data_IF_333727851924
#
_entry.id   IF_333727851924
#
_cell.length_a   1.000
_cell.length_b   1.000
_cell.length_c   1.000
_cell.angle_alpha   90.00
_cell.angle_beta   90.00
_cell.angle_gamma   90.00
#
_symmetry.space_group_name_H-M   'P 1'
#
loop_
_entity.id
_entity.type
_entity.pdbx_description
1 polymer ?
#
# COMPACT_ATOMS: atom_id res chain seq x y z
N UNK A 1 -12.64 21.46 -1.37
CA UNK A 1 -11.07 21.08 -1.73
C UNK A 1 -10.94 20.13 -3.05
N UNK A 2 -12.16 19.40 -3.39
CA UNK A 2 -11.95 18.48 -4.38
C UNK A 2 -11.92 19.21 -6.01
N UNK A 3 -12.81 19.89 -6.25
CA UNK A 3 -12.82 20.80 -7.00
C UNK A 3 -11.67 21.63 -7.29
N UNK A 4 -11.17 22.30 -6.23
CA UNK A 4 -9.50 22.98 -6.46
C UNK A 4 -8.26 21.98 -6.15
N UNK A 5 -8.79 20.83 -5.78
CA UNK A 5 -7.20 19.67 -5.94
C UNK A 5 -7.49 19.26 -7.72
N UNK A 6 -8.75 19.16 -7.99
CA UNK A 6 -9.08 19.05 -9.78
C UNK A 6 -8.49 20.02 -10.48
N UNK A 7 -8.00 21.42 -10.06
CA UNK A 7 -7.69 22.42 -10.94
C UNK A 7 -6.12 22.61 -10.45
N UNK A 8 -5.94 22.09 -9.57
CA UNK A 8 -4.32 22.56 -9.22
C UNK A 8 -3.37 21.38 -8.74
N UNK A 9 -3.75 20.66 -9.42
CA UNK A 9 -3.22 19.00 -9.20
C UNK A 9 -3.42 18.10 -9.95
N UNK A 10 -4.81 17.96 -10.56
CA UNK A 10 -5.20 17.13 -11.62
C UNK A 10 -6.02 16.06 -11.05
N UNK A 11 -5.89 15.99 -9.50
CA UNK A 11 -6.07 14.86 -8.93
C UNK A 11 -7.47 14.68 -7.78
N UNK A 12 -8.29 13.97 -7.03
CA UNK A 12 -8.72 13.95 -6.10
C UNK A 12 -7.92 13.64 -4.75
N UNK A 13 -8.69 13.04 -3.82
CA UNK A 13 -8.24 12.36 -2.68
C UNK A 13 -7.34 11.02 -3.17
N UNK A 14 -6.52 10.77 -2.44
CA UNK A 14 -5.93 9.16 -2.66
C UNK A 14 -7.12 7.95 -1.13
N UNK A 15 -7.11 7.53 -2.22
CA UNK A 15 -8.54 6.57 -1.76
C UNK A 15 -7.32 6.10 -0.46
N UNK A 16 -8.21 4.82 0.48
CA UNK A 16 -7.30 4.16 1.21
C UNK A 16 -7.32 2.79 0.21
N UNK A 17 -5.91 1.72 -0.12
CA UNK A 17 -5.90 0.83 -0.19
C UNK A 17 -6.34 -0.35 -0.20
N UNK A 18 -6.55 -1.38 -0.62
CA UNK A 18 -6.72 -3.35 0.09
C UNK A 18 -5.13 -3.63 -0.03
N UNK A 19 -5.13 -4.83 0.68
CA UNK A 19 -3.71 -5.83 0.94
C UNK A 19 -3.76 -6.63 -0.37
N UNK A 20 -2.78 -7.55 -0.65
CA UNK A 20 -2.69 -8.44 -0.91
C UNK A 20 -1.13 -9.54 -0.58
N UNK A 21 -1.89 -10.66 0.21
CA UNK A 21 -1.01 -11.48 1.06
C UNK A 21 -0.54 -12.68 0.26
N UNK A 22 0.19 -13.65 0.39
CA UNK A 22 0.12 -15.21 0.22
C UNK A 22 0.33 -16.02 1.38
N UNK A 23 -0.39 -16.66 1.67
CA UNK A 23 -0.78 -17.65 2.65
C UNK A 23 -0.25 -19.21 2.66
N UNK A 24 0.24 -19.77 3.45
CA UNK A 24 0.45 -21.18 3.15
C UNK A 24 -0.46 -22.04 3.94
N UNK A 25 -1.83 -22.66 3.13
CA UNK A 25 -3.04 -24.09 3.61
C UNK A 25 -2.26 -25.58 3.61
N UNK A 26 -2.38 -25.76 4.49
CA UNK A 26 -1.66 -27.20 4.94
C UNK A 26 -3.25 -28.16 4.67
N UNK A 27 -3.03 -29.06 4.01
CA UNK A 27 -4.07 -29.99 3.57
C UNK A 27 -4.16 -31.53 2.81
N UNK A 28 -5.05 -31.96 2.76
CA UNK A 28 -4.93 -33.34 1.57
C UNK A 28 -5.07 -32.84 0.40
N UNK A 29 -3.67 -33.59 -0.26
CA UNK A 29 -4.18 -33.49 -1.94
C UNK A 29 -5.27 -33.78 -2.20
N UNK A 30 -6.18 -32.67 -3.40
CA UNK A 30 -7.46 -32.76 -3.91
C UNK A 30 -8.47 -32.15 -3.37
N UNK A 31 -8.29 -31.69 -2.23
CA UNK A 31 -8.71 -30.56 -1.36
C UNK A 31 -9.30 -29.76 -1.79
N UNK A 32 -10.54 -29.18 -2.23
CA UNK A 32 -11.13 -27.78 -2.83
C UNK A 32 -11.01 -26.32 -1.94
N UNK A 33 -10.57 -25.52 -2.15
CA UNK A 33 -10.76 -23.97 -1.59
C UNK A 33 -11.88 -23.45 -2.33
N UNK A 34 -12.76 -22.87 -1.99
CA UNK A 34 -14.07 -22.48 -2.99
C UNK A 34 -13.44 -20.71 -3.01
N UNK A 35 -13.90 -19.83 -4.33
CA UNK A 35 -14.24 -18.80 -4.41
C UNK A 35 -14.51 -18.66 -3.48
N UNK A 36 -14.56 -17.22 -2.98
CA UNK A 36 -15.13 -16.61 -1.98
C UNK A 36 -15.11 -16.51 -0.68
N UNK A 37 -13.94 -17.80 -0.57
CA UNK A 37 -13.76 -18.75 0.89
C UNK A 37 -13.08 -16.94 1.89
N UNK A 38 -13.51 -17.30 3.01
CA UNK A 38 -13.04 -16.22 4.01
C UNK A 38 -11.91 -16.63 5.19
N UNK A 39 -11.15 -15.75 5.39
CA UNK A 39 -10.29 -15.73 5.89
C UNK A 39 -9.95 -14.80 7.11
N UNK A 40 -10.62 -15.62 8.76
CA UNK A 40 -10.23 -14.15 9.95
C UNK A 40 -8.54 -13.89 10.68
N UNK A 41 -8.11 -13.16 10.69
CA UNK A 41 -6.90 -13.07 11.26
C UNK A 41 -6.70 -13.46 12.95
N UNK A 42 -5.96 -13.92 13.64
CA UNK A 42 -6.40 -14.28 14.94
C UNK A 42 -5.80 -13.12 15.90
N UNK A 43 -5.82 -13.37 17.10
CA UNK A 43 -5.56 -12.61 18.05
C UNK A 43 -4.08 -12.91 18.35
N UNK A 44 -3.03 -13.38 18.15
CA UNK A 44 -1.74 -13.13 17.62
C UNK A 44 -1.13 -12.52 16.67
N UNK A 45 -2.25 -12.28 15.40
CA UNK A 45 -2.06 -11.84 14.53
C UNK A 45 -1.82 -9.67 14.22
N UNK A 46 -0.76 -9.20 13.67
CA UNK A 46 -0.75 -7.28 13.89
C UNK A 46 -2.13 -6.51 13.98
N UNK A 47 -3.21 -7.27 13.29
CA UNK A 47 -4.56 -6.49 13.80
C UNK A 47 -5.20 -7.62 13.75
N UNK A 48 -6.07 -8.16 14.70
CA UNK A 48 -7.48 -9.01 15.01
C UNK A 48 -8.71 -8.73 14.24
N UNK A 49 -9.23 -10.14 14.06
CA UNK A 49 -10.26 -10.11 13.59
C UNK A 49 -10.38 -9.28 12.37
N UNK A 50 -9.83 -9.14 11.94
CA UNK A 50 -9.81 -8.77 9.93
C UNK A 50 -10.34 -10.24 9.02
N UNK A 51 -11.21 -9.58 8.12
CA UNK A 51 -11.44 -10.95 7.15
C UNK A 51 -10.98 -10.26 5.61
N UNK A 52 -10.43 -11.38 4.82
CA UNK A 52 -9.33 -11.48 4.08
C UNK A 52 -9.79 -12.49 3.20
N UNK A 53 -10.00 -12.77 1.89
CA UNK A 53 -11.07 -13.55 1.07
C UNK A 53 -10.38 -14.12 -0.02
N UNK A 54 -10.56 -15.03 -0.45
CA UNK A 54 -9.88 -16.01 -2.00
C UNK A 54 -10.85 -15.79 -2.90
N UNK A 55 -9.81 -14.79 -4.31
CA UNK A 55 -10.75 -14.85 -5.34
C UNK A 55 -10.92 -15.96 -5.86
N UNK A 56 -10.40 -17.01 -6.00
CA UNK A 56 -10.17 -17.68 -7.11
C UNK A 56 -10.04 -19.32 -6.43
N UNK A 57 -11.35 -20.13 -6.90
CA UNK A 57 -10.72 -21.51 -6.93
C UNK A 57 -9.27 -21.90 -6.82
N UNK A 58 -9.17 -22.89 -5.47
CA UNK A 58 -7.64 -23.33 -5.71
C UNK A 58 -8.14 -25.01 -5.17
N UNK A 59 -7.38 -25.70 -5.90
CA UNK A 59 -7.06 -27.42 -5.64
C UNK A 59 -5.73 -27.27 -5.16
N UNK A 60 -5.69 -27.80 -3.73
CA UNK A 60 -4.61 -28.15 -2.60
C UNK A 60 -3.65 -29.71 -4.26
N UNK A 61 -2.55 -29.20 -4.45
CA UNK A 61 -1.75 -30.30 -4.86
C UNK A 61 -0.90 -31.18 -4.37
N UNK A 62 -0.68 -30.57 -2.89
CA UNK A 62 0.33 -31.16 -2.02
C UNK A 62 -0.31 -31.28 -0.84
N UNK A 63 0.72 -31.54 0.56
CA UNK A 63 0.54 -31.09 1.91
C UNK A 63 0.53 -29.59 2.25
N UNK A 64 1.23 -28.76 1.68
CA UNK A 64 1.16 -27.39 2.12
C UNK A 64 1.33 -26.75 0.71
N UNK A 65 0.64 -25.96 0.61
CA UNK A 65 0.36 -25.31 -0.89
C UNK A 65 0.48 -23.47 -0.37
N UNK A 66 0.93 -22.93 -1.79
CA UNK A 66 0.87 -21.18 -0.75
C UNK A 66 -0.47 -20.82 -2.06
N UNK A 67 -1.36 -19.49 -0.87
CA UNK A 67 -2.57 -19.50 -2.10
C UNK A 67 -2.29 -17.75 -1.75
N UNK A 68 -3.25 -16.95 -2.78
CA UNK A 68 -2.82 -15.97 -2.55
C UNK A 68 -4.70 -15.45 -2.39
N UNK A 69 -4.56 -14.08 -1.47
CA UNK A 69 -5.96 -13.76 -0.43
C UNK A 69 -5.56 -12.01 -0.43
N UNK A 70 -6.87 -11.04 -0.34
CA UNK A 70 -6.47 -9.92 -0.32
C UNK A 70 -7.62 -9.61 1.01
N UNK A 71 -7.38 -8.20 1.61
CA UNK A 71 -8.22 -7.67 2.47
C UNK A 71 -9.78 -7.42 1.39
N UNK A 72 -10.70 -7.56 2.98
CA UNK A 72 -11.95 -7.13 2.34
C UNK A 72 -12.37 -5.52 2.30
N UNK A 73 -11.51 -5.35 3.44
CA UNK A 73 -11.49 -3.80 3.21
C UNK A 73 -10.07 -3.13 3.09
N UNK A 74 -9.98 -1.96 3.08
CA UNK A 74 -8.91 -0.65 2.87
C UNK A 74 -8.21 -0.14 3.85
N UNK A 75 -7.13 0.34 3.85
CA UNK A 75 -6.63 0.75 5.13
C UNK A 75 -5.77 0.04 6.22
N UNK A 76 -4.60 0.80 7.11
CA UNK A 76 -3.92 -0.18 7.93
C UNK A 76 -3.86 -0.71 9.25
N UNK A 77 -5.99 -1.15 8.69
CA UNK A 77 -6.31 -1.96 9.86
C UNK A 77 -5.90 -3.24 9.66
N UNK A 78 -6.30 -3.81 7.88
CA UNK A 78 -5.62 -5.03 7.29
C UNK A 78 -4.47 -5.22 7.10
N UNK A 79 -3.14 -4.49 7.76
CA UNK A 79 -2.24 -4.41 7.94
C UNK A 79 -1.98 -6.23 8.39
N UNK A 80 -1.17 -7.08 7.44
CA UNK A 80 -0.39 -8.32 8.09
C UNK A 80 0.86 -8.47 8.15
N UNK A 81 1.69 -9.64 9.11
CA UNK A 81 3.33 -9.48 9.25
C UNK A 81 3.64 -11.23 8.53
N UNK A 82 4.42 -10.88 7.54
CA UNK A 82 5.10 -12.54 7.55
C UNK A 82 5.06 -13.33 9.08
N UNK A 83 3.94 -14.37 9.29
CA UNK A 83 4.17 -15.73 10.24
C UNK A 83 2.84 -14.93 11.06
N UNK A 84 1.94 -14.56 10.75
CA UNK A 84 0.77 -14.18 11.31
C UNK A 84 -0.11 -15.14 11.00
N UNK A 85 -1.14 -15.64 11.95
CA UNK A 85 -1.81 -17.05 11.32
C UNK A 85 -3.46 -16.05 11.42
N UNK A 86 -3.94 -16.87 10.31
CA UNK A 86 -5.44 -16.76 9.96
C UNK A 86 -6.25 -17.74 10.29
N UNK A 87 -7.43 -18.25 10.35
CA UNK A 87 -8.68 -19.04 10.67
C UNK A 87 -9.84 -19.11 9.46
N UNK A 88 -9.66 -20.28 8.91
CA UNK A 88 -10.57 -19.98 7.86
C UNK A 88 -11.94 -20.31 8.58
N UNK A 89 -13.21 -18.89 7.87
CA UNK A 89 -14.02 -19.26 8.40
C UNK A 89 -15.40 -20.26 8.53
N UNK A 90 -15.07 -21.04 7.54
CA UNK A 90 -15.86 -21.92 7.09
C UNK A 90 -14.67 -23.40 6.92
N UNK A 91 -15.11 -24.21 7.87
CA UNK A 91 -14.06 -25.73 7.95
C UNK A 91 -14.45 -26.34 6.43
N UNK A 92 -13.13 -26.99 5.98
CA UNK A 92 -13.61 -27.54 4.46
C UNK A 92 -12.30 -29.02 5.05
N UNK A 93 -13.51 -29.69 4.52
CA UNK A 93 -12.81 -31.05 5.00
C UNK A 93 -11.58 -31.19 4.18
N UNK A 94 -10.53 -31.95 5.07
CA UNK A 94 -9.38 -31.66 4.61
C UNK A 94 -8.11 -30.86 4.87
N UNK A 95 -8.51 -29.66 5.30
CA UNK A 95 -7.72 -28.82 5.06
C UNK A 95 -7.47 -28.15 6.68
N UNK A 96 -6.57 -27.92 7.00
CA UNK A 96 -6.23 -27.44 8.44
C UNK A 96 -6.72 -25.95 8.50
N UNK A 97 -8.18 -25.46 9.31
CA UNK A 97 -8.42 -23.95 9.45
C UNK A 97 -7.28 -22.90 9.86
N UNK A 98 -6.05 -23.38 10.15
CA UNK A 98 -5.04 -22.28 10.44
C UNK A 98 -4.24 -22.38 9.28
N UNK A 99 -4.18 -21.14 8.98
CA UNK A 99 -3.26 -20.70 7.33
C UNK A 99 -2.36 -19.79 8.69
N UNK A 100 -0.86 -19.65 7.43
CA UNK A 100 0.07 -18.56 8.24
C UNK A 100 0.55 -18.18 6.82
N UNK A 101 0.39 -16.57 7.00
CA UNK A 101 1.10 -15.30 6.12
C UNK A 101 2.84 -15.69 5.85
N UNK A 102 2.71 -15.89 4.82
CA UNK A 102 4.36 -16.28 3.90
C UNK A 102 5.17 -15.29 3.39
N UNK A 103 3.86 -14.50 2.59
CA UNK A 103 4.67 -12.89 1.81
C UNK A 103 3.52 -12.26 1.83
N UNK A 104 4.43 -11.08 2.09
CA UNK A 104 2.86 -9.47 1.82
C UNK A 104 3.50 -9.36 0.50
N UNK A 105 2.52 -8.94 -0.65
CA UNK A 105 2.68 -8.39 -1.88
C UNK A 105 2.28 -7.28 -1.69
N UNK A 106 1.05 -6.32 -1.34
CA UNK A 106 1.00 -5.42 -1.47
C UNK A 106 0.16 -5.04 -0.18
N UNK A 107 1.05 -4.54 1.10
CA UNK A 107 0.38 -3.40 1.87
C UNK A 107 -0.87 -2.60 1.93
N UNK A 108 -1.79 -2.98 2.64
CA UNK A 108 -2.86 -1.82 2.69
C UNK A 108 -2.63 -0.64 3.38
N UNK A 109 -2.75 0.71 2.72
CA UNK A 109 -2.14 2.12 3.05
C UNK A 109 -3.78 2.72 3.33
N UNK A 110 -3.80 3.76 4.14
CA UNK A 110 -4.82 4.80 4.44
C UNK A 110 -4.70 5.96 3.27
N UNK A 111 -6.22 5.91 3.46
CA UNK A 111 -6.68 6.59 2.41
C UNK A 111 -5.60 8.54 3.39
N UNK A 112 -5.87 9.38 2.21
CA UNK A 112 -5.09 10.30 1.96
C UNK A 112 -5.91 11.25 3.33
N UNK A 113 -5.10 12.34 4.15
CA UNK A 113 -6.05 12.61 4.82
C UNK A 113 -6.52 14.09 4.34
N UNK A 114 -8.20 14.19 4.68
CA UNK A 114 -8.31 16.03 4.17
C UNK A 114 -7.38 17.26 4.25
N UNK A 115 -6.68 17.11 5.52
CA UNK A 115 -5.90 18.07 5.97
C UNK A 115 -4.70 18.13 5.19
N UNK A 116 -4.13 16.10 5.00
CA UNK A 116 -2.94 16.69 3.82
C UNK A 116 -2.98 17.07 2.18
N UNK A 117 -4.47 16.57 2.18
CA UNK A 117 -4.94 16.70 0.91
C UNK A 117 -4.96 18.26 0.71
N UNK A 118 -5.12 19.37 1.88
CA UNK A 118 -5.63 20.65 1.69
C UNK A 118 -3.92 21.34 1.68
N UNK A 119 -3.19 20.80 2.37
CA UNK A 119 -1.84 20.99 2.17
C UNK A 119 -0.99 20.59 0.95
N UNK A 120 -1.25 19.82 0.00
CA UNK A 120 -0.63 19.39 -1.40
C UNK A 120 -1.11 20.64 -2.02
N UNK A 121 -2.65 21.09 -2.02
CA UNK A 121 -3.61 21.75 -2.87
C UNK A 121 -2.75 23.62 -2.46
N UNK A 122 -2.64 23.93 -1.62
CA UNK A 122 -1.74 25.08 -0.64
C UNK A 122 -0.46 24.84 -1.54
N UNK A 123 0.22 23.96 -1.06
CA UNK A 123 1.57 24.00 -2.02
C UNK A 123 1.58 24.21 -3.24
N UNK A 124 0.73 23.49 -4.58
CA UNK A 124 0.50 23.67 -5.47
C UNK A 124 0.21 24.39 -6.19
N UNK A 125 -0.36 25.72 -5.29
CA UNK A 125 -0.86 27.21 -5.88
C UNK A 125 0.22 28.38 -5.21
N UNK A 126 0.87 27.67 -4.30
CA UNK A 126 2.54 28.60 -3.62
C UNK A 126 2.90 28.52 -4.78
N UNK A 127 3.36 26.71 -5.48
CA UNK A 127 4.48 26.72 -6.78
C UNK A 127 3.71 26.94 -7.87
N UNK A 128 3.67 28.55 -7.98
CA UNK A 128 3.32 28.98 -9.78
C UNK A 128 4.80 28.84 -10.10
N UNK A 129 4.39 27.68 -11.23
CA UNK A 129 5.95 27.82 -12.23
C UNK A 129 6.39 29.09 -12.85
N UNK A 130 7.81 29.88 -12.18
CA UNK A 130 7.88 30.89 -12.21
C UNK A 130 9.47 30.73 -13.96
N UNK A 131 9.41 29.67 -14.68
CA UNK A 131 10.46 29.83 -16.00
C UNK A 131 12.25 29.34 -15.14
N UNK A 132 12.32 28.78 -14.46
CA UNK A 132 13.66 27.94 -13.57
C UNK A 132 13.50 28.88 -12.47
N UNK A 133 12.91 28.89 -11.75
CA UNK A 133 12.55 29.58 -10.35
C UNK A 133 13.09 28.61 -9.65
N UNK A 134 13.32 28.61 -8.29
CA UNK A 134 13.37 27.63 -7.00
C UNK A 134 12.12 26.63 -6.88
N UNK A 135 10.96 27.12 -6.99
CA UNK A 135 9.74 26.07 -6.86
C UNK A 135 9.59 25.53 -7.87
N UNK A 136 10.73 25.95 -9.31
CA UNK A 136 10.07 25.21 -10.30
C UNK A 136 10.99 23.88 -10.46
N UNK A 137 12.32 24.21 -10.18
CA UNK A 137 13.26 22.72 -9.74
C UNK A 137 12.38 22.13 -8.64
N UNK A 138 11.92 22.53 -7.81
CA UNK A 138 11.12 21.68 -6.35
C UNK A 138 9.97 21.00 -7.07
N UNK A 139 9.14 21.32 -7.92
CA UNK A 139 8.13 20.75 -8.81
C UNK A 139 8.02 19.80 -9.02
N UNK A 140 9.38 19.95 -10.49
CA UNK A 140 9.94 18.71 -11.15
C UNK A 140 10.71 18.09 -10.57
N UNK A 141 11.03 18.08 -9.68
CA UNK A 141 11.55 17.07 -8.90
C UNK A 141 11.02 15.88 -7.81
N UNK A 142 9.98 16.50 -7.25
CA UNK A 142 9.10 15.99 -6.73
C UNK A 142 7.82 15.37 -7.31
N UNK A 143 7.85 15.40 -9.06
CA UNK A 143 6.89 14.39 -9.76
C UNK A 143 7.95 12.80 -10.31
N UNK A 144 9.40 13.13 -9.60
CA UNK A 144 9.72 12.09 -9.66
C UNK A 144 9.47 10.74 -8.56
N UNK A 145 9.75 9.39 -8.82
CA UNK A 145 9.01 8.62 -7.95
C UNK A 145 9.96 8.45 -6.82
N UNK A 146 9.63 7.91 -5.78
CA UNK A 146 10.72 8.11 -4.75
C UNK A 146 11.16 8.93 -4.25
N UNK A 147 10.69 10.31 -4.38
CA UNK A 147 11.67 11.46 -4.37
C UNK A 147 10.08 12.24 -2.73
N UNK A 148 10.42 12.59 -1.97
CA UNK A 148 9.65 13.31 -0.92
C UNK A 148 9.56 14.72 -0.37
N UNK A 149 10.89 14.97 -0.36
CA UNK A 149 11.37 16.60 -0.04
C UNK A 149 12.62 16.78 -1.40
N UNK A 150 12.57 18.37 -2.12
CA UNK A 150 13.64 18.70 -2.97
C UNK A 150 13.98 20.00 -2.22
N UNK A 151 15.63 20.54 -2.31
CA UNK A 151 15.56 21.34 -1.50
C UNK A 151 16.06 22.34 -2.75
N UNK A 152 15.77 23.30 -3.23
CA UNK A 152 16.83 23.64 -4.32
C UNK A 152 18.00 24.44 -3.21
N UNK A 153 19.14 24.52 -4.08
CA UNK A 153 19.87 25.72 -3.54
C UNK A 153 20.68 26.06 -4.86
N UNK A 154 20.93 27.77 -5.05
CA UNK A 154 21.78 28.49 -5.94
C UNK A 154 22.74 28.83 -5.72
N UNK A 155 24.22 28.04 -6.43
CA UNK A 155 25.36 28.57 -6.16
C UNK A 155 25.48 29.56 -6.63
N UNK A 156 26.10 30.10 -5.31
CA UNK A 156 26.58 31.85 -6.36
C UNK A 156 27.88 32.04 -6.66
N UNK A 157 28.41 31.00 -6.87
CA UNK A 157 29.99 31.02 -7.34
C UNK A 157 29.83 30.81 -8.91
N UNK A 158 28.81 30.07 -9.77
CA UNK A 158 28.45 30.06 -11.24
C UNK A 158 27.12 30.13 -11.31
N UNK A 159 26.75 31.34 -11.81
CA UNK A 159 25.51 31.74 -12.68
C UNK A 159 24.92 30.43 -13.45
N UNK A 160 23.94 30.02 -12.73
CA UNK A 160 22.88 28.84 -14.07
C UNK A 160 23.30 27.69 -13.78
N UNK A 161 24.01 27.31 -12.30
CA UNK A 161 23.99 26.21 -11.60
C UNK A 161 23.05 25.92 -10.45
N UNK A 162 22.10 24.87 -10.14
CA UNK A 162 21.54 24.64 -8.74
C UNK A 162 21.52 23.32 -8.32
N UNK A 163 21.92 23.41 -7.12
CA UNK A 163 22.41 22.01 -6.05
C UNK A 163 20.73 21.35 -6.43
N UNK A 164 20.16 20.25 -6.32
CA UNK A 164 19.29 19.78 -5.74
C UNK A 164 19.38 18.98 -4.55
N UNK A 165 19.21 18.84 -3.64
CA UNK A 165 19.15 18.08 -2.24
C UNK A 165 17.77 17.55 -2.66
N UNK A 166 17.81 16.11 -2.49
CA UNK A 166 16.36 15.17 -2.27
C UNK A 166 16.51 14.17 -1.02
N UNK A 167 14.99 14.70 -0.64
CA UNK A 167 14.86 13.46 0.35
C UNK A 167 14.51 12.66 -0.06
N UNK A 168 14.68 11.33 0.17
CA UNK A 168 13.86 9.89 -0.58
C UNK A 168 12.89 9.68 0.82
N UNK A 169 11.80 8.98 -0.02
CA UNK A 169 10.71 7.99 0.55
C UNK A 169 11.48 7.28 1.05
N UNK A 170 12.02 6.93 2.38
CA UNK A 170 11.82 5.90 3.25
C UNK A 170 11.30 4.81 3.25
N UNK A 171 11.36 3.78 2.26
CA UNK A 171 10.76 2.54 1.97
C UNK A 171 11.18 1.44 2.71
N UNK A 172 11.13 1.78 4.34
CA UNK A 172 11.12 0.48 5.14
C UNK A 172 11.34 -0.84 4.85
N UNK A 173 12.08 -1.38 4.40
CA UNK A 173 12.24 -2.72 4.07
C UNK A 173 12.59 -3.69 5.51
N UNK A 174 11.95 -3.88 6.02
CA UNK A 174 11.84 -4.90 7.05
C UNK A 174 11.22 -5.85 6.54
#
# INVERSE_FOLDING_TARGET
>A
LERQGAIYMNRGLFPASIGTFKVSVIGVAGSVLRENLTFKSNEDALNQGQVYILDSLYTLTGTADIIEIRSTGAGVEFNLNIGDNLTITEPVIGINQTVTVTEVLDQPKAGETVELYRQAILNAIQLEPGGGSKSDYRQWSTDAQGVRLVYPYVQDVNTGNISLFVEATIVDST
#
